data_IF_304111144693
#
_entry.id   IF_304111144693
#
_cell.length_a   1.000
_cell.length_b   1.000
_cell.length_c   1.000
_cell.angle_alpha   90.00
_cell.angle_beta   90.00
_cell.angle_gamma   90.00
#
_symmetry.space_group_name_H-M   'P 1'
#
loop_
_entity.id
_entity.type
_entity.pdbx_description
1 polymer ?
#
# COMPACT_ATOMS: atom_id res chain seq x y z
N UNK A 1 19.22 -5.52 6.60
CA UNK A 1 18.50 -6.57 6.42
C UNK A 1 18.97 -7.54 5.76
N UNK A 2 18.52 -8.69 5.30
CA UNK A 2 19.94 -9.81 4.60
C UNK A 2 19.68 -10.27 3.66
N UNK A 3 18.45 -8.96 2.75
CA UNK A 3 18.41 -9.76 1.47
C UNK A 3 18.39 -8.37 0.70
N UNK A 4 19.02 -8.16 -0.57
CA UNK A 4 18.86 -6.95 -1.09
C UNK A 4 18.01 -6.21 -1.48
N UNK A 5 18.25 -4.80 -1.33
CA UNK A 5 17.13 -3.94 -2.11
C UNK A 5 16.87 -4.15 -3.48
N UNK A 6 15.51 -3.71 -3.85
CA UNK A 6 15.20 -3.66 -5.16
C UNK A 6 15.57 -2.07 -5.19
N UNK A 7 15.76 -1.35 -6.61
CA UNK A 7 16.36 -0.59 -6.65
C UNK A 7 15.13 0.35 -8.28
N UNK A 8 15.85 1.83 -8.31
CA UNK A 8 14.96 1.85 -9.56
C UNK A 8 15.17 1.26 -11.23
N UNK A 9 15.91 0.68 -10.92
CA UNK A 9 16.00 -0.19 -12.34
C UNK A 9 15.19 -1.18 -12.59
N UNK A 10 15.02 -2.23 -11.38
CA UNK A 10 13.65 -3.08 -11.16
C UNK A 10 12.12 -2.66 -11.15
N UNK A 11 12.21 -1.74 -10.35
CA UNK A 11 10.75 -0.94 -9.77
C UNK A 11 10.58 -0.08 -11.12
N UNK A 12 11.19 0.45 -12.27
CA UNK A 12 10.78 0.88 -13.56
C UNK A 12 10.50 -0.20 -14.53
N UNK A 13 11.21 -1.59 -13.98
CA UNK A 13 10.62 -2.18 -15.27
C UNK A 13 9.37 -3.04 -15.03
N UNK A 14 9.08 -2.89 -13.26
CA UNK A 14 7.84 -3.65 -12.30
C UNK A 14 6.94 -2.58 -13.21
N UNK A 15 6.85 -1.29 -12.82
CA UNK A 15 6.07 -0.08 -13.72
C UNK A 15 5.83 -0.83 -15.17
N UNK A 16 6.64 -0.89 -16.01
CA UNK A 16 6.36 -0.67 -17.21
C UNK A 16 5.24 -2.35 -17.07
N UNK A 17 5.51 -2.97 -16.87
CA UNK A 17 4.75 -4.52 -16.49
C UNK A 17 3.48 -4.45 -15.64
N UNK A 18 3.00 -2.83 -15.21
CA UNK A 18 1.65 -2.39 -14.85
C UNK A 18 1.56 -2.65 -13.27
N UNK A 19 2.90 -2.85 -12.78
CA UNK A 19 2.75 -2.91 -11.10
C UNK A 19 2.45 -1.32 -10.74
N UNK A 20 2.34 -1.19 -9.59
CA UNK A 20 2.32 0.11 -9.11
C UNK A 20 3.05 0.00 -7.91
N UNK A 21 4.70 1.43 -7.99
CA UNK A 21 5.35 1.56 -7.25
C UNK A 21 5.10 2.86 -6.42
N UNK A 22 5.36 2.54 -5.10
CA UNK A 22 4.86 3.66 -3.97
C UNK A 22 5.44 4.04 -3.05
N UNK A 23 5.77 5.03 -2.79
CA UNK A 23 6.62 5.83 -1.77
C UNK A 23 6.47 5.73 -0.29
N UNK A 24 7.61 4.63 0.42
CA UNK A 24 7.48 4.31 1.96
C UNK A 24 7.77 5.11 2.82
N UNK A 25 8.55 6.18 2.36
CA UNK A 25 9.71 7.12 3.07
C UNK A 25 10.82 7.26 2.97
N UNK A 26 12.44 7.89 3.10
CA UNK A 26 13.39 7.98 2.69
C UNK A 26 13.77 7.07 3.75
N UNK A 27 13.89 6.74 5.19
CA UNK A 27 14.71 5.55 6.08
C UNK A 27 13.94 4.92 6.62
N UNK A 28 12.49 4.59 6.51
CA UNK A 28 11.12 3.72 6.85
C UNK A 28 11.47 3.85 8.57
N UNK A 29 11.53 5.26 9.01
CA UNK A 29 11.65 6.00 10.35
C UNK A 29 10.15 5.43 11.21
N UNK A 30 9.65 5.96 12.38
CA UNK A 30 8.32 5.51 12.47
C UNK A 30 8.06 7.29 12.78
N UNK A 31 6.73 7.50 11.89
CA UNK A 31 6.86 8.94 11.77
C UNK A 31 5.76 9.72 13.06
N UNK A 32 5.07 9.10 13.56
CA UNK A 32 4.14 9.07 15.05
C UNK A 32 5.10 9.51 15.85
N UNK A 33 6.59 8.82 15.80
CA UNK A 33 7.23 9.17 16.78
C UNK A 33 9.01 10.13 17.01
N UNK A 34 8.14 11.34 16.02
CA UNK A 34 9.08 12.66 15.58
C UNK A 34 8.56 13.87 15.59
N UNK A 35 9.33 14.81 15.56
CA UNK A 35 8.89 16.05 15.40
C UNK A 35 7.61 16.30 13.76
N UNK A 36 6.94 16.99 13.75
CA UNK A 36 5.90 16.95 12.39
C UNK A 36 6.94 18.05 11.23
N UNK A 37 7.68 18.87 11.80
CA UNK A 37 8.69 19.42 10.54
C UNK A 37 9.86 17.70 10.22
N UNK A 38 10.26 17.05 10.98
CA UNK A 38 11.13 16.07 10.72
C UNK A 38 10.82 15.31 9.53
N UNK A 39 8.85 14.82 10.00
CA UNK A 39 8.72 13.44 9.39
C UNK A 39 8.20 14.30 8.28
N UNK A 40 7.97 15.79 8.18
CA UNK A 40 7.38 16.20 7.04
C UNK A 40 8.66 16.02 5.41
N UNK A 41 10.33 16.68 6.38
CA UNK A 41 10.87 16.89 5.57
C UNK A 41 11.42 15.57 5.27
N UNK A 42 11.34 14.37 5.74
CA UNK A 42 11.72 12.77 5.23
C UNK A 42 10.59 12.31 3.90
N UNK A 43 9.04 12.66 4.24
CA UNK A 43 7.84 12.66 3.03
C UNK A 43 8.91 13.18 1.73
N UNK A 44 9.16 14.47 2.13
CA UNK A 44 9.28 15.51 0.42
C UNK A 44 10.40 14.52 0.32
N UNK A 45 11.54 14.73 0.94
CA UNK A 45 12.84 13.92 0.29
C UNK A 45 12.40 12.68 0.02
N UNK A 46 12.26 11.79 0.32
CA UNK A 46 11.26 10.90 -0.57
C UNK A 46 9.92 10.73 -1.82
N UNK A 47 9.82 12.13 -1.39
CA UNK A 47 8.87 12.15 -3.07
C UNK A 47 9.65 12.64 -4.25
N UNK A 48 10.45 13.34 -3.58
CA UNK A 48 11.81 14.26 -4.36
C UNK A 48 12.45 12.80 -5.13
N UNK A 49 12.91 12.28 -4.43
CA UNK A 49 14.03 11.08 -4.77
C UNK A 49 12.50 10.01 -5.48
N UNK A 50 11.87 9.90 -5.56
CA UNK A 50 10.60 9.32 -6.66
C UNK A 50 10.87 10.09 -7.69
N UNK A 51 10.59 11.52 -7.75
CA UNK A 51 10.02 12.09 -8.88
C UNK A 51 11.07 11.94 -10.05
N UNK A 52 13.00 12.45 -9.38
CA UNK A 52 13.86 11.64 -10.28
C UNK A 52 13.77 10.45 -11.06
N UNK A 53 13.78 9.41 -10.05
CA UNK A 53 14.28 8.03 -10.45
C UNK A 53 13.56 7.44 -10.95
N UNK A 54 11.83 7.52 -10.49
CA UNK A 54 10.99 6.80 -10.95
C UNK A 54 10.61 7.08 -12.67
N UNK A 55 10.40 6.80 -13.48
CA UNK A 55 9.89 7.27 -15.04
C UNK A 55 8.43 7.39 -14.80
N UNK A 56 8.14 9.00 -14.74
CA UNK A 56 6.52 9.50 -15.15
C UNK A 56 5.90 8.95 -13.68
N UNK A 57 6.71 9.23 -12.60
CA UNK A 57 6.22 9.67 -11.40
C UNK A 57 5.52 11.06 -11.28
N UNK A 58 4.61 11.23 -10.64
CA UNK A 58 3.80 11.94 -10.29
C UNK A 58 3.23 12.17 -8.59
N UNK A 59 3.90 13.02 -7.63
CA UNK A 59 3.39 12.99 -6.10
C UNK A 59 1.86 13.22 -5.98
N UNK A 60 1.66 14.01 -6.68
CA UNK A 60 0.22 14.09 -6.43
C UNK A 60 -0.69 12.86 -6.89
N UNK A 61 -0.22 11.95 -7.62
CA UNK A 61 -1.29 11.07 -7.99
C UNK A 61 -0.54 9.31 -7.20
N UNK A 62 -0.04 9.94 -6.29
CA UNK A 62 0.71 8.82 -5.63
C UNK A 62 -0.41 8.86 -4.05
N UNK A 63 -0.24 7.69 -3.97
CA UNK A 63 -0.39 6.78 -2.70
C UNK A 63 1.19 6.84 -1.50
N UNK A 64 0.73 7.60 -0.52
CA UNK A 64 2.01 7.51 0.43
C UNK A 64 1.85 6.25 1.34
N UNK A 65 2.61 5.17 1.81
CA UNK A 65 2.31 4.62 2.68
C UNK A 65 3.23 4.85 4.12
N UNK A 66 2.76 5.04 5.32
CA UNK A 66 3.30 5.29 6.61
C UNK A 66 4.03 3.95 6.89
N UNK A 67 5.26 4.40 7.08
CA UNK A 67 6.49 2.84 7.66
C UNK A 67 5.60 2.47 9.09
N UNK A 68 5.27 1.40 9.56
CA UNK A 68 4.87 0.67 10.75
C UNK A 68 3.34 0.91 10.56
N UNK A 69 2.93 1.33 9.44
CA UNK A 69 1.60 1.88 9.40
C UNK A 69 1.12 2.69 10.35
N UNK A 70 2.32 3.48 11.16
CA UNK A 70 2.02 5.03 11.91
C UNK A 70 2.41 6.34 11.37
N UNK A 71 1.35 7.09 11.83
CA UNK A 71 1.08 8.54 11.38
C UNK A 71 0.83 9.12 12.72
N UNK A 72 0.37 10.27 12.21
CA UNK A 72 -0.10 11.59 13.57
C UNK A 72 -1.34 12.11 12.99
N UNK A 73 -2.18 12.40 13.29
CA UNK A 73 -3.48 13.67 13.06
C UNK A 73 -3.10 14.60 11.96
N UNK A 74 -2.15 15.24 12.70
CA UNK A 74 -1.35 16.46 11.84
C UNK A 74 -0.76 16.34 10.98
N UNK A 75 0.31 14.85 10.61
CA UNK A 75 0.77 14.52 9.16
C UNK A 75 -0.74 14.02 8.09
N UNK A 76 -1.84 13.09 8.35
CA UNK A 76 -2.86 12.92 8.08
C UNK A 76 -3.67 14.13 7.36
N UNK A 77 -3.77 15.13 8.11
CA UNK A 77 -4.11 16.62 8.03
C UNK A 77 -3.40 16.92 6.83
N UNK A 78 -1.93 17.29 7.09
CA UNK A 78 -1.21 18.05 6.02
C UNK A 78 -0.57 16.94 4.38
N UNK A 79 -0.80 15.87 5.00
CA UNK A 79 -0.46 14.81 3.52
C UNK A 79 -1.10 14.87 2.51
N UNK A 80 -2.39 15.09 2.44
CA UNK A 80 -3.21 15.02 0.99
C UNK A 80 -2.84 15.83 0.65
N UNK A 81 -2.30 17.16 0.75
CA UNK A 81 -2.10 18.55 0.19
C UNK A 81 -0.47 18.27 -0.65
N UNK A 82 -0.35 17.01 -0.24
CA UNK A 82 1.52 17.13 -1.74
C UNK A 82 1.39 15.63 -2.16
N UNK A 83 -0.06 14.50 -1.82
CA UNK A 83 -0.25 13.32 -2.28
C UNK A 83 -1.55 13.56 -2.70
N UNK A 84 -2.06 12.08 -3.42
CA UNK A 84 -3.26 11.73 -3.99
C UNK A 84 -3.99 11.35 -2.86
N UNK A 85 -3.34 10.22 -1.87
CA UNK A 85 -3.69 9.70 -0.60
C UNK A 85 -2.88 9.14 0.06
N UNK A 86 -3.08 8.50 0.88
CA UNK A 86 -1.93 7.58 1.89
C UNK A 86 -2.76 6.23 2.75
N UNK A 87 -1.93 5.38 3.34
CA UNK A 87 -1.65 4.46 3.78
C UNK A 87 -1.33 4.34 5.44
N UNK A 88 -2.08 4.10 6.09
CA UNK A 88 -1.71 3.86 7.74
C UNK A 88 -2.65 2.73 8.60
N UNK A 89 -2.20 2.59 9.50
CA UNK A 89 -3.01 1.34 10.50
C UNK A 89 -4.54 1.81 10.66
N UNK A 90 -5.23 0.60 10.93
CA UNK A 90 -6.55 1.29 10.91
C UNK A 90 -7.76 -0.17 10.69
N UNK A 91 -7.80 -1.01 10.90
CA UNK A 91 -7.64 -2.56 10.20
C UNK A 91 -7.51 -2.03 8.51
N UNK A 92 -7.93 -3.95 7.91
CA UNK A 92 -7.66 -4.05 6.43
C UNK A 92 -8.50 -3.61 5.73
N UNK A 93 -9.86 -3.76 6.02
CA UNK A 93 -11.56 -3.79 5.46
C UNK A 93 -11.63 -2.51 5.34
N UNK A 94 -11.62 -1.84 4.38
CA UNK A 94 -11.90 -0.08 3.76
C UNK A 94 -13.50 -0.62 3.58
N UNK A 95 -14.19 0.72 3.71
CA UNK A 95 -15.61 0.70 2.60
C UNK A 95 -15.14 0.60 1.28
N UNK A 96 -15.93 0.50 0.26
CA UNK A 96 -15.30 0.54 -1.23
C UNK A 96 -15.01 2.47 -1.39
N UNK A 97 -13.93 2.74 -2.28
CA UNK A 97 -13.87 3.37 -2.46
C UNK A 97 -14.48 4.72 -3.30
N UNK A 98 -14.36 5.94 -2.52
CA UNK A 98 -14.99 6.71 -2.87
C UNK A 98 -15.03 8.22 -3.35
N UNK A 99 -15.19 9.48 -3.83
CA UNK A 99 -14.05 10.68 -4.49
C UNK A 99 -13.81 11.55 -3.19
N UNK A 100 -12.70 11.57 -3.29
CA UNK A 100 -12.29 12.54 -2.72
C UNK A 100 -11.60 11.93 -1.13
N UNK A 101 -11.23 10.23 -1.09
CA UNK A 101 -11.19 9.69 -0.51
C UNK A 101 -9.48 10.14 -0.35
N UNK A 102 -8.92 10.47 0.75
CA UNK A 102 -6.84 10.50 1.21
C UNK A 102 -6.68 9.51 1.82
N UNK A 103 -7.53 8.87 2.70
CA UNK A 103 -7.40 8.00 3.98
C UNK A 103 -7.72 6.52 3.72
N UNK A 104 -6.08 6.01 3.62
CA UNK A 104 -6.59 4.47 3.18
C UNK A 104 -6.27 3.57 4.69
N UNK A 105 -6.99 2.75 5.03
CA UNK A 105 -6.39 2.12 6.45
C UNK A 105 -5.60 0.65 5.64
N UNK A 106 -4.92 -0.26 6.22
CA UNK A 106 -4.05 -1.20 6.06
C UNK A 106 -3.72 -2.20 7.53
N UNK A 107 -3.57 -3.37 6.96
CA UNK A 107 -3.19 -4.24 7.83
C UNK A 107 -2.31 -5.34 7.84
N UNK A 108 -1.53 -6.22 8.65
CA UNK A 108 -0.28 -7.16 8.04
C UNK A 108 -0.61 -7.48 9.23
N UNK A 109 0.59 -8.59 9.03
CA UNK A 109 0.94 -9.76 10.38
C UNK A 109 2.83 -10.32 10.00
N UNK A 110 3.40 -10.22 11.08
CA UNK A 110 4.82 -11.07 11.09
C UNK A 110 5.02 -10.73 12.96
N UNK A 111 6.79 -11.10 12.69
CA UNK A 111 7.29 -11.63 12.03
C UNK A 111 7.43 -12.95 11.40
N UNK A 112 6.39 -13.71 11.78
CA UNK A 112 5.74 -15.06 11.08
C UNK A 112 4.92 -15.32 10.29
N UNK A 113 5.20 -15.97 9.29
CA UNK A 113 4.64 -16.04 7.69
C UNK A 113 2.84 -15.43 8.65
N UNK A 114 2.34 -15.08 7.23
CA UNK A 114 1.45 -14.09 7.41
C UNK A 114 0.20 -14.83 6.54
N UNK A 115 0.43 -15.85 6.23
CA UNK A 115 -0.57 -16.97 5.33
C UNK A 115 -1.56 -16.84 6.02
N UNK A 116 -1.76 -17.29 7.02
CA UNK A 116 -2.96 -17.69 7.99
C UNK A 116 -4.13 -16.47 8.40
N UNK A 117 -3.23 -15.25 8.71
CA UNK A 117 -3.80 -14.28 8.82
C UNK A 117 -4.20 -13.17 7.35
N UNK A 118 -3.72 -13.28 6.54
CA UNK A 118 -4.33 -12.69 5.09
C UNK A 118 -5.90 -14.05 5.04
N UNK A 119 -5.62 -15.17 5.22
CA UNK A 119 -6.86 -15.72 4.69
C UNK A 119 -8.00 -15.57 5.59
N UNK A 120 -7.03 -15.35 6.64
CA UNK A 120 -8.76 -14.61 7.85
C UNK A 120 -9.13 -13.38 7.61
N UNK A 121 -8.32 -12.42 6.70
CA UNK A 121 -8.61 -10.78 6.64
C UNK A 121 -9.57 -11.49 4.90
N UNK A 122 -8.79 -12.02 4.05
CA UNK A 122 -9.90 -12.56 3.15
C UNK A 122 -11.53 -12.51 3.13
N UNK A 123 -10.96 -13.64 4.21
CA UNK A 123 -12.62 -14.21 4.68
C UNK A 123 -13.77 -13.26 5.51
N UNK A 124 -13.35 -12.27 6.17
CA UNK A 124 -14.00 -11.40 6.66
C UNK A 124 -14.35 -10.67 5.74
N UNK A 125 -13.49 -10.05 4.59
CA UNK A 125 -13.91 -9.15 3.50
C UNK A 125 -15.06 -9.82 2.65
N UNK A 126 -15.03 -11.28 2.47
CA UNK A 126 -16.13 -12.16 1.50
C UNK A 126 -17.01 -11.97 2.26
N UNK A 127 -17.28 -12.26 3.79
CA UNK A 127 -18.48 -12.05 4.69
C UNK A 127 -19.42 -10.62 5.04
N UNK A 128 -18.32 -10.01 4.27
CA UNK A 128 -19.55 -8.34 3.68
C UNK A 128 -19.86 -8.35 2.29
N UNK A 129 -21.14 -7.03 2.52
CA UNK A 129 -21.87 -6.83 1.61
C UNK A 129 -20.86 -6.02 0.39
N UNK A 130 -19.90 -6.02 0.79
CA UNK A 130 -19.27 -4.57 0.36
C UNK A 130 -17.89 -4.43 1.25
N UNK A 131 -16.73 -3.92 0.28
CA UNK A 131 -15.31 -3.25 0.67
C UNK A 131 -14.45 -3.95 0.04
N UNK A 132 -13.33 -3.21 0.44
CA UNK A 132 -12.20 -3.70 -0.16
C UNK A 132 -11.05 -3.96 0.56
N UNK A 133 -10.11 -4.70 0.91
CA UNK A 133 -9.08 -5.39 1.54
C UNK A 133 -7.90 -4.48 1.30
N UNK A 134 -7.19 -3.84 2.42
CA UNK A 134 -5.58 -3.46 1.74
C UNK A 134 -4.99 -4.30 3.05
N UNK A 135 -4.25 -4.88 2.34
CA UNK A 135 -3.08 -6.35 2.89
C UNK A 135 -1.40 -6.10 2.63
N UNK A 136 -0.66 -5.55 3.65
CA UNK A 136 0.75 -5.46 3.55
C UNK A 136 1.52 -6.62 3.51
N UNK A 137 1.97 -7.37 2.86
CA UNK A 137 3.03 -8.38 2.73
C UNK A 137 4.84 -7.50 2.73
N UNK A 138 5.33 -8.14 3.01
CA UNK A 138 6.74 -7.71 3.07
C UNK A 138 7.86 -8.83 2.58
N UNK A 139 7.65 -9.54 1.49
CA UNK A 139 8.40 -10.35 0.87
C UNK A 139 7.65 -12.43 0.83
N UNK A 140 8.76 -12.80 0.01
CA UNK A 140 8.35 -14.06 -0.61
C UNK A 140 8.64 -14.90 0.15
N UNK A 141 8.51 -16.46 0.20
CA UNK A 141 9.11 -17.32 0.83
C UNK A 141 10.10 -17.24 2.09
N UNK A 142 11.29 -17.22 2.11
CA UNK A 142 12.32 -16.85 3.52
C UNK A 142 12.25 -15.20 3.53
N UNK A 143 11.99 -14.49 2.52
CA UNK A 143 11.98 -12.94 2.72
C UNK A 143 11.60 -11.95 3.85
N UNK A 144 12.25 -11.65 4.13
CA UNK A 144 11.80 -10.37 4.96
C UNK A 144 10.62 -10.62 6.42
N UNK A 145 9.72 -9.53 6.27
CA UNK A 145 8.60 -9.43 7.93
C UNK A 145 7.46 -9.83 7.76
N UNK A 146 7.23 -11.71 8.14
CA UNK A 146 5.66 -11.58 7.85
C UNK A 146 5.68 -12.45 6.17
N UNK A 147 6.71 -13.14 5.58
CA UNK A 147 6.87 -14.12 4.32
C UNK A 147 5.54 -14.68 4.30
N UNK A 148 5.06 -14.36 2.54
CA UNK A 148 3.85 -15.98 2.34
C UNK A 148 4.76 -16.63 1.64
N UNK A 149 4.59 -17.69 0.99
CA UNK A 149 5.12 -18.65 -0.10
C UNK A 149 4.67 -18.01 -1.14
N UNK A 150 5.42 -18.04 -2.42
CA UNK A 150 5.11 -18.25 -4.16
C UNK A 150 4.21 -18.78 -4.21
N UNK A 151 3.92 -20.01 -4.07
CA UNK A 151 3.05 -21.02 -4.62
C UNK A 151 1.34 -20.92 -3.34
N UNK A 152 1.99 -20.32 -2.16
CA UNK A 152 0.60 -19.68 -1.69
C UNK A 152 -0.08 -18.62 -2.25
N UNK A 153 0.66 -17.48 -2.69
CA UNK A 153 0.56 -16.46 -3.82
C UNK A 153 -0.48 -16.88 -4.85
N UNK A 154 0.48 -17.47 -5.58
CA UNK A 154 -0.13 -18.14 -6.95
C UNK A 154 -1.45 -18.97 -6.73
N UNK A 155 -2.02 -20.33 -5.79
CA UNK A 155 -2.75 -20.12 -5.35
C UNK A 155 -4.28 -19.41 -5.04
N UNK A 156 -3.85 -18.19 -4.19
CA UNK A 156 -4.11 -17.69 -3.70
C UNK A 156 -4.99 -16.47 -4.83
N UNK A 157 -4.16 -15.78 -5.37
CA UNK A 157 -4.70 -15.05 -6.61
C UNK A 157 -5.69 -15.93 -7.74
N UNK A 158 -5.21 -17.32 -8.24
CA UNK A 158 -6.17 -18.21 -8.77
C UNK A 158 -7.49 -18.34 -8.22
N UNK A 159 -7.99 -18.21 -6.78
CA UNK A 159 -8.98 -18.14 -6.37
C UNK A 159 -9.81 -17.33 -6.56
N UNK A 160 -9.06 -16.29 -5.85
CA UNK A 160 -9.65 -15.03 -5.82
C UNK A 160 -10.20 -14.49 -7.38
N UNK A 161 -9.49 -14.93 -8.18
CA UNK A 161 -9.66 -14.15 -9.72
C UNK A 161 -10.91 -15.10 -10.20
N UNK A 162 -11.27 -16.23 -9.25
CA UNK A 162 -12.52 -17.04 -10.12
C UNK A 162 -13.36 -16.56 -9.44
N UNK A 163 -13.38 -15.54 -8.53
CA UNK A 163 -14.70 -14.90 -7.95
C UNK A 163 -15.41 -13.55 -8.70
N UNK A 164 -16.44 -13.78 -9.24
CA UNK A 164 -16.89 -12.90 -10.15
C UNK A 164 -16.90 -10.88 -9.70
N UNK A 165 -17.20 -11.43 -7.93
CA UNK A 165 -17.57 -9.92 -7.88
C UNK A 165 -16.41 -9.59 -6.87
N UNK A 166 -15.35 -10.16 -7.27
CA UNK A 166 -13.82 -9.96 -6.77
C UNK A 166 -13.08 -9.34 -7.83
N UNK A 167 -12.35 -7.92 -7.40
CA UNK A 167 -11.48 -7.73 -8.21
C UNK A 167 -9.94 -7.40 -7.58
N UNK A 168 -8.92 -7.42 -8.31
CA UNK A 168 -7.52 -7.37 -7.75
C UNK A 168 -7.17 -6.31 -8.32
N UNK A 169 -6.73 -5.27 -7.74
CA UNK A 169 -5.90 -3.89 -8.53
C UNK A 169 -5.04 -3.07 -7.86
N UNK A 170 -4.41 -2.28 -8.14
CA UNK A 170 -3.57 -1.29 -7.43
C UNK A 170 -4.31 -0.24 -6.69
N UNK A 171 -3.90 0.93 -5.68
CA UNK A 171 -4.62 1.02 -4.79
C UNK A 171 -4.99 2.63 -5.67
N UNK A 172 -4.54 3.09 -6.49
CA UNK A 172 -4.62 4.29 -7.30
C UNK A 172 -5.73 3.69 -8.23
N UNK A 173 -6.05 2.73 -9.00
CA UNK A 173 -6.88 2.51 -9.61
C UNK A 173 -8.41 2.11 -9.26
N UNK A 174 -8.63 1.92 -8.20
CA UNK A 174 -9.14 1.15 -6.56
C UNK A 174 -9.98 2.70 -6.54
N UNK A 175 -9.03 3.55 -6.13
CA UNK A 175 -9.82 5.20 -6.10
C UNK A 175 -9.99 5.72 -7.26
N UNK A 176 -9.60 5.16 -8.68
CA UNK A 176 -9.93 5.75 -9.97
C UNK A 176 -11.32 5.52 -10.19
N UNK A 177 -12.02 4.28 -10.08
CA UNK A 177 -13.25 3.70 -10.37
C UNK A 177 -14.12 4.56 -9.55
N UNK A 178 -13.92 4.76 -8.23
CA UNK A 178 -14.87 5.97 -7.58
C UNK A 178 -15.23 7.66 -8.55
N UNK A 179 -14.32 8.01 -9.36
CA UNK A 179 -14.84 8.61 -10.37
C UNK A 179 -15.32 8.46 -11.30
N UNK A 180 -15.51 7.40 -11.85
CA UNK A 180 -16.34 7.23 -13.03
C UNK A 180 -17.60 6.23 -12.91
N UNK A 181 -17.88 6.49 -11.34
CA UNK A 181 -19.28 5.45 -10.85
C UNK A 181 -20.92 6.55 -10.84
N UNK A 182 -19.87 7.65 -10.79
CA UNK A 182 -21.18 9.31 -10.97
C UNK A 182 -20.83 9.91 -12.02
N UNK A 183 -20.40 9.69 -12.94
CA UNK A 183 -21.07 10.33 -14.75
C UNK A 183 -22.08 9.55 -14.83
#
# INVERSE_FOLDING_TARGET
>A
HRWPAGDFGLWNELKQRGHEIMPHSYKHADKSAMPFNQAKDLILRCLDYFSNELKGFDPKQAVFNFPYNKSTPELEAWLPTVVRAFRTGGGGINPLPHKGQVKLTCTGYGPENCEHHLESEIEKLLAQDSGWLIYNTHGLDDEGWGPIRSCFLEKLLDRLLAIDSVKIMPATKALSTAIIINQ
#
